data_IF_316425705661
#
_entry.id   IF_316425705661
#
_cell.length_a   1.000
_cell.length_b   1.000
_cell.length_c   1.000
_cell.angle_alpha   90.00
_cell.angle_beta   90.00
_cell.angle_gamma   90.00
#
_symmetry.space_group_name_H-M   'P 1'
#
loop_
_entity.id
_entity.type
_entity.pdbx_description
1 polymer ?
#
# COMPACT_ATOMS: atom_id res chain seq x y z
N UNK A 1 24.80 -39.44 16.42
CA UNK A 1 25.96 -38.98 15.33
C UNK A 1 24.73 -39.21 14.15
N UNK A 2 24.35 -38.02 13.35
CA UNK A 2 24.85 -37.50 12.40
C UNK A 2 24.59 -38.04 11.29
N UNK A 3 24.06 -37.80 9.93
CA UNK A 3 23.86 -37.02 8.97
C UNK A 3 22.36 -37.07 8.63
N UNK A 4 21.55 -36.39 8.00
CA UNK A 4 21.59 -34.89 7.59
C UNK A 4 20.30 -34.48 7.65
N UNK A 5 19.67 -33.66 8.79
CA UNK A 5 18.68 -32.78 8.66
C UNK A 5 19.05 -31.54 8.17
N UNK A 6 19.50 -31.56 6.64
CA UNK A 6 19.95 -30.25 5.98
C UNK A 6 19.36 -30.20 4.21
N UNK A 7 17.84 -30.49 4.25
CA UNK A 7 17.26 -29.77 3.13
C UNK A 7 15.72 -29.25 3.47
N UNK A 8 15.81 -28.42 4.37
CA UNK A 8 14.50 -28.38 4.85
C UNK A 8 15.46 -26.49 5.32
N UNK A 9 16.18 -25.33 4.58
CA UNK A 9 16.82 -24.48 4.90
C UNK A 9 16.58 -23.70 3.20
N UNK A 10 15.61 -22.59 3.52
CA UNK A 10 15.56 -21.69 2.17
C UNK A 10 14.15 -21.79 1.41
N UNK A 11 13.32 -21.16 2.04
CA UNK A 11 12.23 -21.36 0.94
C UNK A 11 10.69 -20.27 0.96
N UNK A 12 10.91 -19.41 2.11
CA UNK A 12 9.97 -18.93 2.59
C UNK A 12 10.56 -17.42 2.85
N UNK A 13 11.35 -17.05 1.83
CA UNK A 13 11.33 -15.23 1.47
C UNK A 13 10.19 -14.87 1.46
N UNK A 14 9.39 -14.50 2.25
CA UNK A 14 8.15 -13.73 2.53
C UNK A 14 8.71 -12.11 1.32
N UNK A 15 9.03 -12.49 0.39
CA UNK A 15 9.06 -10.88 -0.58
C UNK A 15 7.95 -10.60 0.14
N UNK A 16 8.08 -9.05 0.82
CA UNK A 16 7.21 -8.00 0.94
C UNK A 16 7.01 -7.30 -0.19
N UNK A 17 5.75 -8.27 -0.89
CA UNK A 17 5.30 -7.52 -2.17
C UNK A 17 4.42 -6.52 -1.99
N UNK A 18 5.26 -5.19 -1.48
CA UNK A 18 4.75 -3.45 -1.36
C UNK A 18 4.51 -3.32 -2.47
N UNK A 19 3.57 -2.52 -3.48
CA UNK A 19 3.45 -1.72 -4.70
C UNK A 19 4.47 -0.79 -4.89
N UNK A 20 4.27 -0.14 -3.46
CA UNK A 20 5.10 1.33 -3.30
C UNK A 20 6.32 0.97 -2.55
N UNK A 21 7.14 2.00 -2.54
CA UNK A 21 8.37 2.06 -1.84
C UNK A 21 8.60 3.44 -1.49
N UNK A 22 9.54 3.39 -0.60
CA UNK A 22 10.37 4.76 0.06
C UNK A 22 11.28 5.95 -1.21
N UNK A 23 10.64 5.07 -2.09
CA UNK A 23 11.65 5.99 -3.16
C UNK A 23 10.58 7.00 -4.33
N UNK A 24 9.36 6.16 -4.30
CA UNK A 24 8.54 6.45 -4.62
C UNK A 24 7.82 7.95 -3.96
N UNK A 25 7.24 8.99 -4.73
CA UNK A 25 6.36 10.16 -4.10
C UNK A 25 5.19 10.14 -3.72
N UNK A 26 4.55 8.25 -3.52
CA UNK A 26 3.47 7.99 -3.03
C UNK A 26 3.36 7.68 -1.49
N UNK A 27 2.61 8.13 -0.70
CA UNK A 27 2.51 7.74 0.81
C UNK A 27 2.27 6.95 1.37
N UNK A 28 2.81 5.73 1.85
CA UNK A 28 2.21 4.85 2.58
C UNK A 28 1.31 4.78 3.61
N UNK A 29 0.21 4.73 3.53
CA UNK A 29 -0.21 5.22 4.62
C UNK A 29 -1.20 3.42 5.34
N UNK A 30 -1.45 3.80 6.53
CA UNK A 30 -1.75 2.68 7.86
C UNK A 30 -2.33 2.86 8.84
N UNK A 31 -2.79 2.45 9.82
CA UNK A 31 -3.76 2.68 11.07
C UNK A 31 -2.89 3.31 12.05
N UNK A 32 -1.57 3.14 12.30
CA UNK A 32 -0.62 3.98 12.83
C UNK A 32 -0.65 5.53 12.18
N UNK A 33 -0.75 5.86 11.14
CA UNK A 33 -0.62 7.07 10.40
C UNK A 33 -2.14 7.78 9.96
N UNK A 34 -2.78 7.42 9.44
CA UNK A 34 -4.19 7.92 8.42
C UNK A 34 -4.91 8.66 8.91
N UNK A 35 -5.27 8.52 10.44
CA UNK A 35 -5.87 9.89 11.33
C UNK A 35 -5.29 10.95 11.53
N UNK A 36 -3.91 10.97 11.63
CA UNK A 36 -2.73 12.44 12.02
C UNK A 36 -2.78 12.59 10.67
N UNK A 37 -2.39 11.86 9.83
CA UNK A 37 -1.55 12.12 8.15
C UNK A 37 -3.48 12.54 6.89
N UNK A 38 -4.04 12.21 7.36
CA UNK A 38 -5.10 12.99 6.15
C UNK A 38 -6.65 12.94 6.69
N UNK A 39 -6.49 12.48 8.25
CA UNK A 39 -8.02 12.90 8.89
C UNK A 39 -7.98 14.43 9.82
N UNK A 40 -6.99 14.46 10.60
CA UNK A 40 -5.99 15.48 10.80
C UNK A 40 -5.74 17.01 10.02
N UNK A 41 -5.49 16.50 8.90
CA UNK A 41 -4.69 17.17 7.81
C UNK A 41 -5.70 18.14 7.11
N UNK A 42 -5.23 19.49 6.73
CA UNK A 42 -5.96 20.35 5.95
C UNK A 42 -5.72 19.86 4.17
N UNK A 43 -4.75 19.27 3.60
CA UNK A 43 -4.58 19.34 3.01
C UNK A 43 -5.56 18.39 1.92
N UNK A 44 -5.68 18.58 0.38
CA UNK A 44 -6.14 17.40 -0.16
C UNK A 44 -5.81 16.01 -0.62
N UNK A 45 -6.39 14.79 -0.21
CA UNK A 45 -6.17 13.77 -0.54
C UNK A 45 -6.56 13.19 -1.67
N UNK A 46 -5.66 12.03 -2.60
CA UNK A 46 -6.27 11.09 -3.31
C UNK A 46 -5.77 9.65 -2.40
N UNK A 47 -6.60 8.72 -2.05
CA UNK A 47 -5.95 7.59 -1.47
C UNK A 47 -6.49 6.28 -2.09
N UNK A 48 -5.42 5.59 -2.65
CA UNK A 48 -5.79 4.35 -3.51
C UNK A 48 -6.11 3.20 -2.24
N UNK A 49 -6.92 2.61 -1.61
CA UNK A 49 -7.16 1.40 -1.29
C UNK A 49 -6.97 0.00 -1.69
N UNK A 50 -5.72 -0.55 -1.82
CA UNK A 50 -5.05 -1.86 -2.82
C UNK A 50 -5.10 -3.17 -1.82
N UNK A 51 -4.58 -4.15 -2.48
CA UNK A 51 -3.72 -5.20 -2.04
C UNK A 51 -2.75 -5.74 -3.25
N UNK A 52 -1.75 -6.06 -2.70
CA UNK A 52 -0.69 -6.40 -3.72
C UNK A 52 -0.62 -7.30 -4.58
N UNK A 53 -1.79 -8.26 -4.32
CA UNK A 53 -1.95 -9.74 -5.04
C UNK A 53 -3.03 -9.13 -6.32
N UNK A 54 -3.52 -8.18 -5.98
CA UNK A 54 -4.59 -7.66 -7.48
C UNK A 54 -3.93 -6.96 -8.43
N UNK A 55 -4.07 -7.80 -9.87
CA UNK A 55 -3.64 -7.15 -10.80
C UNK A 55 -4.59 -6.10 -11.44
N UNK A 56 -5.25 -5.52 -10.88
CA UNK A 56 -5.74 -3.94 -11.44
C UNK A 56 -4.91 -3.53 -10.67
N UNK A 57 -4.81 -3.33 -9.57
CA UNK A 57 -3.86 -2.64 -8.49
C UNK A 57 -2.34 -2.48 -8.75
N UNK A 58 -1.91 -3.37 -9.56
CA UNK A 58 -0.14 -3.46 -10.14
C UNK A 58 -0.27 -2.67 -11.41
N UNK A 59 -1.65 -2.99 -12.54
CA UNK A 59 -1.12 -1.66 -13.46
C UNK A 59 -1.68 -0.72 -13.28
N UNK A 60 -2.33 -0.25 -11.93
CA UNK A 60 -2.37 1.41 -11.70
C UNK A 60 -1.15 2.09 -11.14
N UNK A 61 -0.94 1.11 -10.41
CA UNK A 61 0.55 1.56 -9.38
C UNK A 61 1.81 2.49 -10.32
N UNK A 62 1.74 2.24 -11.76
CA UNK A 62 2.54 3.12 -12.38
C UNK A 62 1.63 4.60 -12.86
N UNK A 63 0.92 4.70 -13.18
CA UNK A 63 0.04 6.35 -12.86
C UNK A 63 -0.22 6.85 -11.52
N UNK A 64 -0.63 5.74 -10.64
CA UNK A 64 -0.40 6.27 -9.93
C UNK A 64 0.93 6.99 -8.92
N UNK A 65 1.94 6.46 -8.63
CA UNK A 65 3.16 7.31 -8.53
C UNK A 65 3.29 8.31 -9.77
N UNK A 66 2.89 8.33 -11.09
CA UNK A 66 3.13 9.45 -11.75
C UNK A 66 2.68 11.08 -11.17
N UNK A 67 0.80 10.46 -11.17
CA UNK A 67 0.12 11.38 -10.38
C UNK A 67 0.71 12.10 -9.24
N UNK A 68 1.37 11.25 -8.12
CA UNK A 68 2.13 11.41 -6.62
C UNK A 68 3.22 12.61 -7.12
N UNK A 69 3.99 12.42 -8.16
CA UNK A 69 5.11 13.03 -8.51
C UNK A 69 4.47 14.33 -9.38
N UNK A 70 3.43 14.24 -10.06
CA UNK A 70 2.59 15.15 -10.64
C UNK A 70 1.75 16.64 -10.10
N UNK A 71 1.21 15.92 -9.40
CA UNK A 71 0.37 16.32 -7.94
C UNK A 71 1.20 17.33 -6.80
N UNK A 72 2.45 16.52 -6.93
CA UNK A 72 3.62 17.27 -5.39
C UNK A 72 2.99 18.82 -4.86
N UNK A 73 2.48 18.80 -3.60
CA UNK A 73 2.58 20.69 -2.90
C UNK A 73 1.19 20.60 -3.36
N UNK A 74 0.84 19.97 -4.25
CA UNK A 74 -1.17 20.23 -4.55
C UNK A 74 -1.71 19.61 -3.92
N UNK A 75 -1.74 18.38 -3.99
CA UNK A 75 -2.65 16.85 -3.30
C UNK A 75 -1.69 15.96 -2.93
N UNK A 76 -2.01 15.42 -2.24
CA UNK A 76 -1.58 14.34 -1.46
C UNK A 76 -1.94 13.01 -1.85
N UNK A 77 -0.67 12.41 -2.16
CA UNK A 77 -1.41 11.04 -3.01
C UNK A 77 -1.03 9.93 -2.02
N UNK A 78 -1.57 9.31 -1.56
CA UNK A 78 -1.66 8.08 -0.57
C UNK A 78 -2.03 6.77 -1.11
N UNK A 79 -1.42 5.65 -0.18
CA UNK A 79 -2.11 4.19 -0.51
C UNK A 79 -1.82 3.21 1.09
N UNK A 80 -2.93 2.61 1.11
CA UNK A 80 -3.20 1.68 2.04
C UNK A 80 -3.69 0.48 1.72
N UNK A 81 -2.75 -0.13 1.96
CA UNK A 81 -2.72 -1.24 1.81
C UNK A 81 -3.87 -2.54 2.56
N UNK A 82 -5.24 -2.16 2.28
CA UNK A 82 -6.25 -2.50 2.76
C UNK A 82 -6.67 -4.18 2.81
N UNK A 83 -5.61 -5.02 2.61
CA UNK A 83 -5.73 -6.60 2.59
C UNK A 83 -4.78 -6.87 3.54
N UNK A 84 -4.03 -6.29 4.14
CA UNK A 84 -3.20 -6.29 5.45
C UNK A 84 -3.67 -5.23 6.54
N UNK A 85 -4.79 -4.41 6.42
CA UNK A 85 -5.18 -3.15 7.26
C UNK A 85 -6.71 -2.94 6.92
N UNK A 86 -7.38 -4.88 7.10
CA UNK A 86 -8.96 -4.84 6.40
C UNK A 86 -9.76 -3.77 7.02
N UNK A 87 -9.09 -3.39 9.11
CA UNK A 87 -10.45 -2.61 9.34
C UNK A 87 -10.11 -1.29 8.66
N UNK A 88 -9.21 -0.68 8.59
CA UNK A 88 -9.43 1.19 8.17
C UNK A 88 -9.80 0.83 6.56
N UNK A 89 -9.31 -0.21 5.59
CA UNK A 89 -10.52 -0.81 4.37
C UNK A 89 -11.99 -0.40 4.87
N UNK A 90 -12.63 -1.25 5.28
CA UNK A 90 -13.89 -1.30 6.11
C UNK A 90 -14.52 -0.03 6.71
N UNK A 91 -14.15 0.66 7.64
CA UNK A 91 -14.09 2.04 8.00
C UNK A 91 -14.36 2.87 6.81
N UNK A 92 -13.83 2.84 5.07
CA UNK A 92 -13.87 3.66 4.42
C UNK A 92 -14.85 2.77 3.40
N UNK A 93 -15.81 2.05 3.84
CA UNK A 93 -16.25 0.81 2.60
C UNK A 93 -16.16 0.86 1.23
N UNK A 94 -14.44 -0.15 1.89
CA UNK A 94 -13.48 -0.44 0.45
C UNK A 94 -14.25 -2.07 0.85
N UNK A 95 -15.06 -2.25 -0.22
CA UNK A 95 -15.42 -3.75 -0.72
C UNK A 95 -15.00 -4.89 -1.82
N UNK A 96 -13.97 -3.54 -2.57
CA UNK A 96 -13.00 -4.48 -3.49
C UNK A 96 -11.77 -3.48 -3.87
N UNK A 97 -10.99 -3.76 -5.04
CA UNK A 97 -9.42 -3.51 -4.93
C UNK A 97 -9.54 -2.78 -6.78
N UNK A 98 -8.70 -2.12 -7.07
CA UNK A 98 -8.40 -0.72 -5.89
C UNK A 98 -9.75 -0.26 -6.51
N UNK A 99 -9.99 0.74 -4.83
CA UNK A 99 -11.27 1.86 -4.40
C UNK A 99 -10.04 2.95 -4.19
N UNK A 100 -10.26 4.02 -5.25
CA UNK A 100 -9.88 5.54 -5.18
C UNK A 100 -11.21 6.29 -4.05
N UNK A 101 -10.46 7.14 -3.16
CA UNK A 101 -11.71 8.25 -2.27
C UNK A 101 -10.39 9.29 -2.19
#
# INVERSE_FOLDING_TARGET
MHLSLLFVIIGFIASTYGLYSSTDDVIELNPSNFDHLVMQSSDIWFVEFYAPWCGHCRNLAPEWKRAATALKGIVKIGAVDADSHKSLGQQYGVSGFPTIK
#
